data_IF_084016269837
#
_entry.id   IF_084016269837
#
_cell.length_a   1.000
_cell.length_b   1.000
_cell.length_c   1.000
_cell.angle_alpha   90.00
_cell.angle_beta   90.00
_cell.angle_gamma   90.00
#
_symmetry.space_group_name_H-M   'P 1'
#
loop_
_entity.id
_entity.type
_entity.pdbx_description
1 polymer ?
#
# COMPACT_ATOMS: atom_id res chain seq x y z
N UNK A 1 6.73 14.20 -8.99
CA UNK A 1 5.30 14.20 -9.38
C UNK A 1 5.33 13.10 -10.30
N UNK A 2 5.55 12.10 -9.85
CA UNK A 2 5.43 10.74 -10.62
C UNK A 2 4.23 9.72 -9.81
N UNK A 3 3.28 9.42 -10.96
CA UNK A 3 2.30 8.66 -10.53
C UNK A 3 2.24 7.45 -9.99
N UNK A 4 3.84 6.78 -10.08
CA UNK A 4 4.31 5.65 -9.43
C UNK A 4 4.71 5.90 -8.37
N UNK A 5 4.44 5.07 -7.16
CA UNK A 5 5.27 4.94 -5.88
C UNK A 5 6.03 3.55 -5.81
N UNK A 6 6.96 3.67 -4.62
CA UNK A 6 7.02 2.26 -4.54
C UNK A 6 7.01 1.78 -3.58
N UNK A 7 6.72 0.71 -2.99
CA UNK A 7 6.30 1.01 -1.30
C UNK A 7 7.61 -0.33 -1.13
N UNK A 8 7.97 0.18 0.23
CA UNK A 8 8.85 -1.29 0.55
C UNK A 8 8.49 -1.85 2.47
N UNK A 9 8.36 -3.30 2.19
CA UNK A 9 8.05 -4.06 3.59
C UNK A 9 8.76 -5.38 3.73
N UNK A 10 8.35 -5.94 4.82
CA UNK A 10 9.41 -6.89 5.90
C UNK A 10 8.24 -8.36 5.76
N UNK A 11 7.04 -8.02 5.05
CA UNK A 11 5.99 -8.71 5.18
C UNK A 11 6.36 -9.99 4.27
N UNK A 12 6.17 -11.06 4.35
CA UNK A 12 6.52 -11.87 2.99
C UNK A 12 5.17 -12.41 2.26
N UNK A 13 3.85 -12.01 3.04
CA UNK A 13 2.48 -12.30 2.17
C UNK A 13 2.64 -11.38 0.75
N UNK A 14 2.98 -10.39 1.24
CA UNK A 14 2.93 -9.11 0.00
C UNK A 14 3.59 -9.87 -1.51
N UNK A 15 4.36 -10.70 -1.36
CA UNK A 15 5.21 -11.44 -2.44
C UNK A 15 4.34 -12.35 -3.05
N UNK A 16 2.62 -12.38 -2.56
CA UNK A 16 1.69 -12.87 -3.01
C UNK A 16 1.22 -11.83 -4.28
N UNK A 17 1.49 -10.96 -4.19
CA UNK A 17 0.60 -9.48 -4.57
C UNK A 17 1.28 -10.15 -6.09
N UNK A 18 0.36 -9.65 -7.41
CA UNK A 18 0.28 -9.96 -8.78
C UNK A 18 0.36 -8.73 -9.80
N UNK A 19 0.83 -8.45 -10.13
CA UNK A 19 0.86 -7.06 -10.95
C UNK A 19 -0.80 -7.02 -11.84
N UNK A 20 -1.24 -6.04 -11.63
CA UNK A 20 -2.79 -5.47 -11.55
C UNK A 20 -3.88 -5.92 -10.56
N UNK A 21 -2.98 -6.71 -9.19
CA UNK A 21 -3.57 -5.91 -8.26
C UNK A 21 -4.17 -5.21 -8.07
N UNK A 22 -5.50 -4.41 -7.18
CA UNK A 22 -5.78 -3.60 -6.80
C UNK A 22 -5.01 -3.72 -5.15
N UNK A 23 -4.67 -2.08 -4.69
CA UNK A 23 -3.99 -1.83 -3.32
C UNK A 23 -4.73 -0.87 -2.45
N UNK A 24 -6.05 -0.51 -1.45
CA UNK A 24 -6.44 0.60 -0.82
C UNK A 24 -4.83 0.37 0.47
N UNK A 25 -4.89 2.09 0.00
CA UNK A 25 -3.31 2.91 0.87
C UNK A 25 -4.44 2.91 2.09
N UNK A 26 -3.52 2.89 3.43
CA UNK A 26 -4.18 3.02 4.86
C UNK A 26 -2.92 3.62 5.62
N UNK A 27 -3.72 4.73 5.94
CA UNK A 27 -2.00 5.88 6.67
C UNK A 27 -2.94 5.46 7.95
N UNK A 28 -1.28 5.16 8.68
CA UNK A 28 -1.68 5.01 10.11
C UNK A 28 -1.34 6.24 10.54
N UNK A 29 -1.97 6.86 11.81
CA UNK A 29 -1.73 8.45 11.82
C UNK A 29 -0.86 8.34 13.34
N UNK A 30 0.12 7.56 13.44
CA UNK A 30 1.07 7.41 14.55
C UNK A 30 0.49 7.44 15.86
N UNK A 31 1.21 8.47 16.63
CA UNK A 31 0.39 8.74 18.03
C UNK A 31 -0.13 9.89 18.64
N UNK A 32 -0.58 11.03 17.14
CA UNK A 32 -1.08 11.92 17.66
C UNK A 32 -3.13 11.88 17.96
N UNK A 33 -3.33 10.59 18.43
CA UNK A 33 -4.69 10.55 18.71
C UNK A 33 -5.21 8.54 18.41
N UNK A 34 -6.49 8.71 18.78
CA UNK A 34 -7.02 7.64 18.45
C UNK A 34 -6.73 6.89 16.84
N UNK A 35 -6.26 6.18 17.24
CA UNK A 35 -6.38 5.03 15.15
C UNK A 35 -7.55 4.85 14.82
N UNK A 36 -8.75 4.81 15.98
CA UNK A 36 -9.94 4.61 14.83
C UNK A 36 -10.50 5.84 14.64
N UNK A 37 -9.99 6.99 14.94
CA UNK A 37 -10.31 7.72 14.24
C UNK A 37 -9.62 8.91 13.09
N UNK A 38 -8.53 8.35 13.66
CA UNK A 38 -6.69 9.33 12.47
C UNK A 38 -6.39 8.53 11.33
N UNK A 39 -6.43 7.15 11.92
CA UNK A 39 -5.80 6.09 10.54
C UNK A 39 -7.02 6.16 9.35
N UNK A 40 -6.65 6.09 8.47
CA UNK A 40 -7.53 6.15 7.03
C UNK A 40 -6.78 5.82 6.08
N UNK A 41 -8.30 5.54 5.23
CA UNK A 41 -7.98 4.48 4.16
C UNK A 41 -8.29 5.94 3.06
N UNK A 42 -6.87 6.10 2.15
CA UNK A 42 -6.74 7.61 1.17
C UNK A 42 -7.28 6.94 -0.35
N UNK A 43 -6.46 6.24 -0.88
CA UNK A 43 -6.52 5.78 -2.28
C UNK A 43 -6.73 4.65 -2.84
N UNK A 44 -6.24 4.80 -3.81
CA UNK A 44 -6.06 2.96 -4.40
C UNK A 44 -5.04 3.00 -5.58
N UNK A 45 -4.42 2.25 -5.60
CA UNK A 45 -3.67 1.68 -6.49
C UNK A 45 -3.47 0.50 -6.87
N UNK A 46 -2.67 0.26 -8.47
CA UNK A 46 -2.35 -0.80 -9.03
C UNK A 46 -1.03 -1.24 -8.89
N UNK A 47 -1.19 -2.58 -8.67
CA UNK A 47 0.54 -3.40 -8.70
C UNK A 47 0.95 -3.38 -9.96
N UNK A 48 2.09 -2.82 -10.00
CA UNK A 48 3.13 -2.99 -11.09
C UNK A 48 3.76 -4.37 -11.33
N UNK A 49 4.88 -4.19 -10.31
CA UNK A 49 5.81 -5.31 -10.22
C UNK A 49 6.06 -6.05 -8.60
N UNK A 50 6.54 -6.94 -8.79
CA UNK A 50 6.75 -7.13 -6.75
C UNK A 50 8.10 -7.68 -6.83
N UNK A 51 8.84 -7.54 -6.15
CA UNK A 51 10.21 -7.75 -6.20
C UNK A 51 11.08 -8.34 -5.07
N UNK A 52 12.22 -8.43 -4.85
CA UNK A 52 12.96 -9.05 -3.58
C UNK A 52 14.51 -8.10 -3.66
N UNK A 53 15.19 -8.14 -2.68
CA UNK A 53 16.63 -7.78 -3.44
C UNK A 53 16.93 -8.39 -4.14
N UNK A 54 17.09 -9.60 -3.82
CA UNK A 54 17.81 -10.91 -4.73
C UNK A 54 17.01 -10.24 -6.65
N UNK A 55 15.88 -10.12 -6.80
CA UNK A 55 15.99 -9.57 -8.35
C UNK A 55 16.62 -8.51 -8.70
N UNK A 56 17.67 -7.89 -8.37
CA UNK A 56 18.51 -6.85 -8.58
C UNK A 56 19.87 -7.50 -8.75
N UNK A 57 20.98 -7.05 -9.91
CA UNK A 57 21.72 -7.72 -10.24
C UNK A 57 22.69 -6.95 -8.85
N UNK A 58 22.83 -5.59 -8.35
CA UNK A 58 23.27 -5.31 -7.89
C UNK A 58 22.79 -4.28 -7.12
N UNK A 59 23.21 -3.88 -5.43
CA UNK A 59 23.00 -2.71 -4.93
C UNK A 59 23.07 -1.48 -5.30
N UNK A 60 23.61 -0.95 -6.61
CA UNK A 60 23.40 0.16 -7.33
C UNK A 60 22.13 -0.29 -8.11
N UNK A 61 21.58 -1.22 -8.91
CA UNK A 61 20.43 -1.01 -10.16
C UNK A 61 19.14 -0.99 -8.43
N UNK A 62 19.74 -1.84 -7.46
CA UNK A 62 18.38 -1.66 -6.29
C UNK A 62 18.65 -0.23 -6.15
N UNK A 63 19.17 0.89 -5.90
CA UNK A 63 18.69 2.14 -5.67
C UNK A 63 18.65 2.69 -6.62
N UNK A 64 19.30 2.51 -7.74
CA UNK A 64 18.35 3.52 -9.04
C UNK A 64 16.93 3.36 -8.93
N UNK A 65 16.36 2.01 -8.74
CA UNK A 65 14.59 1.68 -9.01
C UNK A 65 14.38 1.96 -7.95
N UNK A 66 14.77 2.05 -6.61
CA UNK A 66 13.91 2.50 -5.74
C UNK A 66 13.69 3.99 -5.14
N UNK A 67 14.99 4.86 -5.58
CA UNK A 67 15.40 6.06 -5.21
C UNK A 67 14.48 6.67 -6.04
N UNK A 68 13.98 6.42 -7.24
CA UNK A 68 13.37 7.45 -7.77
C UNK A 68 12.07 7.48 -7.71
N UNK A 69 11.14 6.51 -6.94
CA UNK A 69 10.07 6.79 -6.90
C UNK A 69 9.88 6.73 -5.37
N UNK A 70 10.37 6.37 -4.28
CA UNK A 70 10.72 6.19 -2.98
C UNK A 70 10.25 7.35 -2.43
N UNK A 71 9.49 7.75 -0.82
CA UNK A 71 9.84 8.73 -0.04
C UNK A 71 11.09 8.35 1.08
N UNK A 72 11.74 6.99 1.06
CA UNK A 72 13.06 6.74 1.72
C UNK A 72 14.10 7.45 1.67
N UNK A 73 15.03 7.74 2.61
CA UNK A 73 16.53 7.95 2.48
C UNK A 73 16.87 6.99 1.76
N UNK A 74 18.01 7.08 1.60
CA UNK A 74 19.15 6.22 1.15
C UNK A 74 19.94 5.39 2.17
N UNK A 75 20.01 6.14 3.38
CA UNK A 75 20.08 5.18 4.38
C UNK A 75 18.62 4.08 4.81
N UNK A 76 17.70 4.29 4.73
CA UNK A 76 16.37 3.31 5.20
C UNK A 76 16.25 2.44 4.24
N UNK A 77 16.53 3.12 2.94
CA UNK A 77 16.70 2.07 1.73
C UNK A 77 17.99 1.23 2.03
N UNK A 78 18.88 1.35 2.52
CA UNK A 78 19.87 0.18 2.28
C UNK A 78 19.54 -0.21 3.44
N UNK A 79 18.80 -0.25 4.56
CA UNK A 79 18.52 -1.23 5.46
C UNK A 79 17.81 -2.18 4.97
N UNK A 80 16.57 -1.97 4.28
CA UNK A 80 15.66 -2.75 3.77
C UNK A 80 16.77 -3.38 2.41
N UNK A 81 17.44 -2.81 1.93
CA UNK A 81 18.17 -4.11 1.01
C UNK A 81 19.16 -5.38 1.52
N UNK A 82 19.55 -5.15 3.22
CA UNK A 82 20.20 -6.09 3.38
C UNK A 82 19.22 -7.06 4.44
N UNK A 83 17.84 -6.74 4.05
CA UNK A 83 16.87 -7.57 5.06
C UNK A 83 16.43 -8.53 3.74
N UNK A 84 16.48 -10.06 3.97
CA UNK A 84 16.23 -11.05 3.28
C UNK A 84 14.40 -10.97 3.10
N UNK A 85 13.72 -10.51 3.90
CA UNK A 85 12.17 -10.45 3.86
C UNK A 85 11.83 -9.38 3.42
N UNK A 86 12.43 -8.37 2.54
CA UNK A 86 11.80 -7.14 2.20
C UNK A 86 11.10 -7.84 0.79
N UNK A 87 10.44 -6.96 0.84
CA UNK A 87 9.34 -7.05 -0.83
C UNK A 87 9.31 -5.55 -0.84
N UNK A 88 9.69 -5.60 -2.24
CA UNK A 88 9.92 -3.63 -2.87
C UNK A 88 8.00 -4.26 -3.98
N UNK A 89 7.72 -3.18 -3.62
CA UNK A 89 6.05 -2.77 -4.50
C UNK A 89 6.38 -1.41 -5.41
N UNK A 90 6.19 -1.75 -6.38
CA UNK A 90 6.02 -0.75 -7.44
C UNK A 90 4.50 -0.74 -7.89
N UNK A 91 3.98 0.59 -7.72
CA UNK A 91 2.77 0.67 -7.91
C UNK A 91 1.96 1.83 -8.25
N UNK A 92 1.32 2.19 -9.50
CA UNK A 92 0.58 3.04 -10.11
C UNK A 92 -0.61 3.60 -8.84
N UNK A 93 -0.64 4.86 -8.98
CA UNK A 93 -1.46 5.91 -8.14
C UNK A 93 -2.34 5.63 -8.60
N UNK A 94 -3.70 5.40 -8.68
CA UNK A 94 -5.36 5.23 -9.85
C UNK A 94 -6.13 6.41 -9.14
N UNK A 95 -6.38 6.44 -7.71
CA UNK A 95 -7.42 7.25 -7.43
C UNK A 95 -7.18 8.07 -6.20
N UNK A 96 -7.33 8.67 -5.46
CA UNK A 96 -7.66 9.25 -3.91
C UNK A 96 -8.78 9.17 -3.95
N UNK A 97 -9.18 8.92 -2.46
CA UNK A 97 -11.00 8.88 -2.14
C UNK A 97 -11.22 10.36 -1.64
N UNK A 98 -12.25 10.85 -2.71
CA UNK A 98 -12.87 12.11 -2.29
C UNK A 98 -13.27 12.60 -0.93
N UNK A 99 -13.66 10.33 0.10
CA UNK A 99 -13.69 10.92 1.19
C UNK A 99 -13.33 9.83 2.17
N UNK A 100 -12.32 10.67 3.10
CA UNK A 100 -11.38 9.72 3.54
C UNK A 100 -12.31 8.50 4.44
N UNK A 101 -11.71 7.25 4.56
CA UNK A 101 -12.55 6.33 5.17
C UNK A 101 -11.72 6.15 6.82
N UNK A 102 -11.81 6.80 8.06
CA UNK A 102 -11.27 6.63 9.38
C UNK A 102 -11.48 4.47 9.59
N UNK A 103 -10.39 4.54 10.11
CA UNK A 103 -10.38 2.87 10.68
C UNK A 103 -12.08 2.51 11.33
N UNK A 104 -12.31 3.17 11.83
CA UNK A 104 -13.46 2.90 13.19
C UNK A 104 -14.58 2.66 11.97
N UNK A 105 -14.75 3.19 10.33
CA UNK A 105 -15.68 2.95 9.92
C UNK A 105 -15.50 1.62 8.62
N UNK A 106 -13.87 1.61 8.76
CA UNK A 106 -13.61 0.54 8.14
C UNK A 106 -13.64 -1.41 8.89
N UNK A 107 -14.04 -0.78 10.16
CA UNK A 107 -13.73 -1.82 10.93
C UNK A 107 -15.51 -1.88 11.32
N UNK A 108 -16.35 -1.26 11.33
CA UNK A 108 -17.58 -1.15 12.40
C UNK A 108 -19.09 -1.54 11.03
N UNK A 109 -18.87 -0.64 9.86
CA UNK A 109 -19.30 -0.27 8.67
C UNK A 109 -18.79 -1.39 7.45
N UNK A 110 -17.46 -1.63 7.42
CA UNK A 110 -17.15 -2.30 5.92
C UNK A 110 -17.18 -3.70 6.27
N UNK A 111 -16.28 -3.76 7.95
CA UNK A 111 -16.50 -5.40 8.33
C UNK A 111 -15.16 -5.85 8.56
N UNK A 112 -14.22 -5.10 8.49
CA UNK A 112 -12.60 -5.73 8.63
C UNK A 112 -12.59 -6.07 10.10
N UNK A 113 -11.78 -7.26 10.49
CA UNK A 113 -11.86 -7.78 12.01
C UNK A 113 -10.85 -6.66 12.25
N UNK A 114 -11.10 -5.79 13.50
CA UNK A 114 -10.06 -5.21 14.30
C UNK A 114 -9.04 -6.07 14.92
N UNK A 115 -8.71 -7.17 14.53
CA UNK A 115 -7.51 -8.04 15.08
C UNK A 115 -6.80 -8.30 14.06
N UNK A 116 -7.41 -7.84 13.08
CA UNK A 116 -6.58 -8.42 11.63
C UNK A 116 -5.21 -7.52 11.34
N UNK A 117 -3.97 -8.10 11.15
CA UNK A 117 -3.02 -7.82 10.61
C UNK A 117 -2.81 -6.14 10.08
N UNK A 118 -3.16 -4.97 10.28
CA UNK A 118 -3.66 -3.69 9.60
C UNK A 118 -2.13 -3.67 8.98
N UNK A 119 -1.05 -3.86 8.93
CA UNK A 119 -0.08 -3.72 7.91
C UNK A 119 -0.05 -4.20 6.59
N UNK A 120 -0.71 -4.82 6.46
CA UNK A 120 -1.25 -6.16 5.15
C UNK A 120 -2.27 -6.72 5.60
N UNK A 121 -3.57 -6.76 4.49
CA UNK A 121 -4.62 -7.70 5.10
C UNK A 121 -5.02 -7.40 3.41
N UNK A 122 -5.64 -9.24 2.89
CA UNK A 122 -6.56 -9.06 2.02
C UNK A 122 -8.21 -8.55 2.07
N UNK A 123 -8.56 -7.97 1.18
CA UNK A 123 -10.12 -7.52 1.02
C UNK A 123 -10.72 -8.87 0.87
N UNK A 124 -11.90 -9.01 1.16
CA UNK A 124 -12.99 -9.46 0.26
C UNK A 124 -13.25 -8.73 -0.80
N UNK A 125 -14.01 -9.15 -2.06
CA UNK A 125 -14.20 -7.98 -3.21
C UNK A 125 -15.39 -7.52 -2.27
N UNK A 126 -16.36 -7.56 -2.10
CA UNK A 126 -17.59 -6.86 -1.01
C UNK A 126 -17.13 -6.05 -0.09
N UNK A 127 -15.99 -6.45 0.59
CA UNK A 127 -15.00 -5.18 1.37
C UNK A 127 -14.59 -4.18 0.29
N UNK A 128 -13.38 -4.38 -0.38
CA UNK A 128 -13.31 -3.43 -1.46
C UNK A 128 -14.27 -2.73 -2.15
N UNK A 129 -15.49 -3.47 -2.67
CA UNK A 129 -16.71 -2.39 -3.39
C UNK A 129 -17.08 -1.36 -2.54
N UNK A 130 -17.06 -2.00 -1.12
CA UNK A 130 -18.06 -1.27 -0.21
C UNK A 130 -16.81 0.61 0.11
N UNK A 131 -15.56 0.13 0.02
CA UNK A 131 -14.69 1.11 0.45
C UNK A 131 -14.67 1.91 -0.78
N UNK A 132 -14.53 1.06 -2.29
CA UNK A 132 -14.75 2.25 -3.43
C UNK A 132 -16.11 3.65 -3.60
N UNK A 133 -17.00 2.72 -3.10
CA UNK A 133 -18.16 3.59 -2.83
C UNK A 133 -18.40 4.74 -1.83
N UNK A 134 -17.83 4.14 -0.46
CA UNK A 134 -17.82 4.97 0.51
C UNK A 134 -16.69 6.11 0.68
N UNK A 135 -15.20 5.81 -0.34
CA UNK A 135 -14.78 6.81 -0.33
C UNK A 135 -15.14 7.96 -1.96
N UNK A 136 -16.14 7.49 -2.59
CA UNK A 136 -16.92 8.72 -3.28
C UNK A 136 -15.62 8.19 -4.59
N UNK A 137 -15.37 7.36 -4.87
CA UNK A 137 -14.45 7.32 -6.02
C UNK A 137 -15.13 6.60 -7.18
N UNK A 138 -14.89 7.71 -8.60
CA UNK A 138 -16.06 6.77 -9.87
C UNK A 138 -15.03 5.60 -10.14
N UNK A 139 -15.59 4.46 -10.02
CA UNK A 139 -15.39 3.36 -10.41
C UNK A 139 -14.18 3.32 -12.02
N UNK A 140 -15.13 3.99 -12.69
CA UNK A 140 -14.58 3.82 -14.01
C UNK A 140 -13.22 4.44 -14.46
N UNK A 141 -12.81 4.63 -13.26
CA UNK A 141 -11.27 5.61 -12.97
C UNK A 141 -10.34 4.50 -12.29
N UNK A 142 -10.77 3.47 -12.12
CA UNK A 142 -9.99 2.10 -11.80
C UNK A 142 -9.82 1.40 -13.10
N UNK A 143 -8.03 1.43 -13.48
CA UNK A 143 -7.74 0.21 -14.05
C UNK A 143 -7.71 -0.90 -13.50
N UNK A 144 -8.80 -2.07 -14.15
CA UNK A 144 -8.34 -3.82 -13.76
C UNK A 144 -7.01 -4.17 -13.99
#
# INVERSE_FOLDING_TARGET
NSIHKIYLCRMEDAKQMNPGDLVVIYRTSGDLGSAMYRSVATSVCVVEEVKTPKDFKSYEEYIKYTNYYSIFDKNTLTIFYNNSKTVIIKMTYNAAFNRRIIRKELIEEVGISQNAYWGFLELTDEQFNDIIERGQIDESLIVD
#
